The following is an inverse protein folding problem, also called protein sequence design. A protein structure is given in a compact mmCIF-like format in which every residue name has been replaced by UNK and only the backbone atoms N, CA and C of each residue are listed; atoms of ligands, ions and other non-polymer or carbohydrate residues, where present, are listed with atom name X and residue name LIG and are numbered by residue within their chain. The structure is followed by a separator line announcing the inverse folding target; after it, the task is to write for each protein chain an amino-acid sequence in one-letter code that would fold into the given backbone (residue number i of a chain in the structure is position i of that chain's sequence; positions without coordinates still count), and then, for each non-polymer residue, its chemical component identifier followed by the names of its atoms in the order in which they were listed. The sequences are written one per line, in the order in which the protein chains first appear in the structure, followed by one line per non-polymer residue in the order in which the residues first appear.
data_IF_699371009947
#
_entry.id   IF_699371009947
#
_cell.length_a   1.000
_cell.length_b   1.000
_cell.length_c   1.000
_cell.angle_alpha   90.00
_cell.angle_beta   90.00
_cell.angle_gamma   90.00
#
_symmetry.space_group_name_H-M   'P 1'
#
loop_
_entity.id
_entity.type
_entity.pdbx_description
1 polymer ?
#
# COMPACT_ATOMS: atom_id res chain seq x y z
N UNK A 1 24.62 -0.63 -1.49
CA UNK A 1 24.77 -0.73 0.23
C UNK A 1 24.17 -1.91 0.86
N UNK A 2 24.98 -3.21 0.90
CA UNK A 2 24.75 -3.71 2.37
C UNK A 2 25.50 -3.56 3.69
N UNK A 3 24.87 -2.42 4.08
CA UNK A 3 25.40 -1.99 5.11
C UNK A 3 24.84 -1.78 6.29
N UNK A 4 24.28 -2.88 6.96
CA UNK A 4 23.57 -2.83 7.84
C UNK A 4 23.41 -4.68 8.79
N UNK A 5 24.27 -5.38 8.44
CA UNK A 5 24.42 -7.17 8.57
C UNK A 5 25.51 -7.58 9.30
N UNK A 6 26.35 -6.62 9.82
CA UNK A 6 28.47 -7.22 9.75
C UNK A 6 28.22 -6.61 11.79
N UNK A 7 27.54 -6.82 12.28
CA UNK A 7 28.27 -6.81 13.81
C UNK A 7 27.23 -7.84 14.64
N UNK A 8 27.48 -8.36 15.42
CA UNK A 8 26.69 -9.60 16.35
C UNK A 8 27.19 -11.30 15.87
N UNK A 9 28.66 -11.15 15.56
CA UNK A 9 29.26 -12.75 15.48
C UNK A 9 28.86 -13.83 16.99
N UNK A 10 28.32 -13.60 17.88
CA UNK A 10 27.92 -14.24 19.49
C UNK A 10 26.98 -14.75 19.47
N UNK A 11 25.98 -13.93 19.05
CA UNK A 11 24.08 -14.63 19.06
C UNK A 11 23.40 -15.22 17.83
N UNK A 12 24.72 -15.95 16.98
CA UNK A 12 24.19 -16.33 15.46
C UNK A 12 23.03 -17.41 15.73
N UNK A 13 22.98 -18.04 16.90
CA UNK A 13 22.09 -19.60 17.01
C UNK A 13 21.07 -19.08 17.18
N UNK A 14 20.35 -18.36 18.20
CA UNK A 14 19.14 -17.80 18.39
C UNK A 14 18.29 -17.04 17.39
N UNK A 15 19.43 -16.10 16.81
CA UNK A 15 19.01 -14.82 16.05
C UNK A 15 18.89 -15.96 14.36
N UNK A 16 19.84 -16.84 13.81
CA UNK A 16 19.02 -17.21 12.74
C UNK A 16 17.88 -17.77 13.32
N UNK A 17 17.71 -18.53 13.86
CA UNK A 17 16.47 -18.89 14.76
C UNK A 17 14.75 -18.34 14.15
N UNK A 18 15.30 -16.96 15.19
CA UNK A 18 14.24 -16.32 15.18
C UNK A 18 14.25 -15.52 13.85
N UNK A 19 15.20 -15.47 12.91
CA UNK A 19 15.00 -15.49 12.05
C UNK A 19 14.50 -16.42 10.81
N UNK A 20 14.22 -17.57 10.99
CA UNK A 20 14.05 -18.39 10.08
C UNK A 20 12.40 -18.56 10.46
N UNK A 21 11.53 -18.66 11.52
CA UNK A 21 10.75 -18.76 11.96
C UNK A 21 9.90 -17.69 11.61
N UNK A 22 10.49 -16.13 11.35
CA UNK A 22 10.12 -15.06 10.78
C UNK A 22 9.67 -15.10 9.22
N UNK A 23 10.63 -15.69 8.62
CA UNK A 23 10.72 -16.18 7.21
C UNK A 23 9.84 -16.92 6.92
N UNK A 24 9.55 -17.88 7.67
CA UNK A 24 8.36 -19.09 7.48
C UNK A 24 6.62 -18.50 7.86
N UNK A 25 7.05 -17.60 8.39
CA UNK A 25 5.60 -16.84 8.56
C UNK A 25 5.22 -16.03 7.91
N UNK A 26 6.18 -15.00 6.88
CA UNK A 26 5.91 -13.63 6.33
C UNK A 26 5.42 -14.03 5.04
N UNK A 27 4.85 -13.16 4.85
CA UNK A 27 3.85 -13.28 3.89
C UNK A 27 3.40 -11.99 3.15
N UNK A 28 4.14 -10.87 3.77
CA UNK A 28 4.20 -9.79 2.95
C UNK A 28 5.54 -8.93 2.55
N UNK A 29 6.10 -8.44 1.61
CA UNK A 29 6.89 -7.70 0.92
C UNK A 29 6.84 -6.39 1.25
N UNK A 30 7.61 -5.37 1.67
CA UNK A 30 7.53 -3.56 1.60
C UNK A 30 8.79 -3.73 0.96
N UNK A 31 7.88 -2.97 -0.16
CA UNK A 31 8.95 -2.04 -1.12
C UNK A 31 9.13 -0.35 -0.76
N UNK A 32 10.62 -0.60 -0.71
CA UNK A 32 10.82 0.99 -0.53
C UNK A 32 10.97 2.02 -1.16
N UNK A 33 11.29 3.09 -1.61
CA UNK A 33 11.80 3.90 -2.77
C UNK A 33 11.21 3.91 -3.79
N UNK A 34 9.62 4.06 -3.36
CA UNK A 34 8.18 3.79 -4.21
C UNK A 34 8.22 5.59 -4.56
N UNK A 35 8.36 5.87 -5.98
CA UNK A 35 7.93 7.11 -6.06
C UNK A 35 6.48 7.54 -5.63
N UNK A 36 6.30 8.87 -5.35
CA UNK A 36 4.86 9.11 -4.67
C UNK A 36 4.35 9.44 -5.58
N UNK A 37 4.20 9.46 -7.03
CA UNK A 37 3.30 9.69 -7.87
C UNK A 37 2.45 8.70 -8.37
N UNK A 38 3.01 7.05 -7.80
CA UNK A 38 3.45 5.53 -8.63
C UNK A 38 1.78 5.49 -7.91
N UNK A 39 0.97 4.54 -8.93
CA UNK A 39 -0.31 4.17 -8.39
C UNK A 39 -0.06 2.47 -7.75
N UNK A 40 -1.32 1.62 -7.28
CA UNK A 40 -1.12 0.47 -6.82
C UNK A 40 -1.17 -0.38 -8.31
N UNK A 41 -1.44 -0.19 -9.59
CA UNK A 41 -1.71 -0.50 -10.85
C UNK A 41 -0.21 0.14 -11.86
N UNK A 42 0.36 1.11 -11.52
CA UNK A 42 1.96 0.83 -11.77
C UNK A 42 2.23 -0.05 -11.14
N UNK A 43 2.63 0.06 -10.12
CA UNK A 43 2.85 -1.20 -9.04
C UNK A 43 3.17 -2.56 -9.67
N UNK A 44 1.44 -3.12 -9.91
CA UNK A 44 1.05 -4.36 -10.49
C UNK A 44 1.73 -4.47 -11.94
N UNK A 45 1.87 -3.44 -13.13
CA UNK A 45 2.27 -3.77 -14.28
C UNK A 45 3.88 -4.54 -14.08
N UNK A 46 4.28 -3.29 -12.65
CA UNK A 46 6.07 -3.46 -12.76
C UNK A 46 6.28 -4.97 -12.36
N UNK A 47 5.85 -5.09 -11.12
CA UNK A 47 5.67 -6.52 -10.59
C UNK A 47 5.13 -8.00 -11.72
N UNK A 48 4.95 -7.55 -12.81
CA UNK A 48 4.53 -8.17 -14.22
C UNK A 48 5.57 -8.49 -15.03
N UNK A 49 5.90 -7.64 -15.10
CA UNK A 49 7.47 -7.56 -16.06
C UNK A 49 8.41 -7.93 -15.15
N UNK A 50 8.72 -8.14 -14.08
CA UNK A 50 9.78 -9.22 -13.25
C UNK A 50 9.16 -10.21 -13.18
N UNK A 51 7.64 -10.65 -13.50
CA UNK A 51 7.17 -12.02 -13.21
C UNK A 51 7.26 -12.59 -11.97
N UNK A 52 6.80 -11.31 -10.84
CA UNK A 52 6.63 -12.02 -10.23
C UNK A 52 5.56 -13.12 -9.64
N UNK A 53 5.25 -13.90 -8.40
CA UNK A 53 4.40 -14.90 -8.57
C UNK A 53 3.85 -15.21 -7.36
N UNK A 54 2.37 -15.16 -7.22
CA UNK A 54 1.52 -15.28 -5.66
C UNK A 54 0.97 -13.90 -5.22
N UNK A 55 1.49 -12.58 -6.56
CA UNK A 55 1.22 -11.82 -5.12
C UNK A 55 -0.94 -11.54 -5.28
N UNK A 56 -1.37 -11.37 -4.18
CA UNK A 56 -2.49 -11.41 -3.93
C UNK A 56 -3.10 -10.05 -3.66
N UNK A 57 -2.50 -9.04 -3.22
CA UNK A 57 -2.97 -7.30 -2.53
C UNK A 57 -1.76 -6.77 -2.87
N UNK A 58 -1.61 -5.56 -3.52
CA UNK A 58 -0.81 -4.62 -3.27
C UNK A 58 -1.37 -3.24 -2.70
N UNK A 59 -0.60 -2.84 -2.15
CA UNK A 59 -1.37 -1.53 -0.91
C UNK A 59 -0.09 -0.62 -0.93
N UNK A 60 -0.34 0.89 -1.17
CA UNK A 60 0.92 2.38 -1.39
C UNK A 60 0.21 2.35 0.63
N UNK A 61 1.67 2.29 1.50
CA UNK A 61 1.79 3.18 2.70
C UNK A 61 1.10 4.55 2.96
N UNK A 62 0.33 4.98 3.75
CA UNK A 62 0.06 6.64 3.28
C UNK A 62 -0.36 6.74 4.98
N UNK A 63 0.09 8.19 4.98
CA UNK A 63 0.39 8.80 6.42
C UNK A 63 -0.31 10.12 6.19
N UNK A 64 -1.34 10.12 6.60
CA UNK A 64 -2.30 11.62 6.69
C UNK A 64 -3.12 11.66 5.46
N UNK A 65 -3.50 10.53 4.33
CA UNK A 65 -3.25 10.70 2.69
C UNK A 65 -2.54 11.00 2.12
N UNK A 66 -1.27 11.35 2.90
CA UNK A 66 0.31 11.32 1.97
C UNK A 66 1.39 10.15 1.65
N UNK A 67 1.32 9.74 0.43
CA UNK A 67 2.29 8.48 0.25
C UNK A 67 3.25 8.44 1.02
N UNK A 68 3.77 7.68 1.88
CA UNK A 68 5.02 7.59 2.78
C UNK A 68 6.19 6.96 1.73
N UNK A 69 6.28 6.78 0.27
CA UNK A 69 7.29 6.21 -0.55
C UNK A 69 7.11 5.02 -0.42
N UNK A 70 6.41 4.39 0.28
CA UNK A 70 6.67 3.04 0.66
C UNK A 70 5.18 1.48 -0.06
N UNK A 71 5.44 1.09 -0.42
CA UNK A 71 4.11 0.12 -0.74
C UNK A 71 4.35 -1.56 -0.26
N UNK A 72 3.27 -1.74 0.23
CA UNK A 72 3.15 -3.68 0.66
C UNK A 72 2.56 -4.23 -0.45
N UNK A 73 3.13 -5.49 -0.70
CA UNK A 73 3.11 -6.45 -1.56
C UNK A 73 2.04 -7.83 -0.07
N UNK A 74 1.24 -8.28 -0.60
CA UNK A 74 0.78 -9.38 0.35
C UNK A 74 1.00 -10.62 -0.78
N UNK A 75 1.43 -11.66 -0.20
CA UNK A 75 1.38 -12.59 -1.05
C UNK A 75 0.51 -14.09 -0.82
N UNK A 76 0.05 -14.67 -1.46
CA UNK A 76 -0.85 -15.76 -1.33
C UNK A 76 -0.36 -16.58 -0.43
N UNK A 77 0.72 -17.36 -0.20
CA UNK A 77 1.85 -18.20 0.51
C UNK A 77 3.15 -17.35 0.63
N UNK A 78 3.45 -17.99 1.94
CA UNK A 78 5.36 -17.90 1.98
C UNK A 78 6.21 -18.34 1.37
N UNK A 79 5.87 -19.70 0.24
CA UNK A 79 6.86 -20.08 -0.49
C UNK A 79 7.17 -19.12 -1.95
N UNK A 80 6.40 -18.39 -1.87
CA UNK A 80 6.88 -17.04 -2.89
C UNK A 80 7.62 -16.15 -2.44
N UNK A 81 8.02 -15.75 -1.19
CA UNK A 81 8.48 -14.82 -0.73
C UNK A 81 10.13 -14.56 -1.49
N UNK A 82 10.87 -15.75 -1.19
CA UNK A 82 12.32 -16.01 -1.57
C UNK A 82 12.77 -15.57 -3.24
N UNK A 83 11.68 -15.86 -3.39
CA UNK A 83 11.98 -16.54 -5.17
C UNK A 83 11.51 -14.64 -5.21
N UNK A 84 10.42 -14.01 -5.13
CA UNK A 84 10.03 -12.73 -5.38
C UNK A 84 11.03 -11.76 -4.70
N UNK A 85 11.63 -11.84 -3.49
CA UNK A 85 12.34 -11.21 -3.36
C UNK A 85 13.80 -10.92 -4.14
N UNK A 86 14.15 -11.99 -4.54
CA UNK A 86 15.35 -12.10 -5.46
C UNK A 86 14.96 -11.24 -7.03
N UNK A 87 13.66 -11.76 -7.62
CA UNK A 87 13.33 -11.18 -8.23
C UNK A 87 12.68 -9.17 -8.55
N UNK A 88 12.83 -9.16 -7.31
CA UNK A 88 12.69 -7.34 -6.94
C UNK A 88 13.69 -6.50 -6.66
N UNK A 89 15.33 -7.46 -6.39
CA UNK A 89 16.37 -6.95 -6.41
C UNK A 89 17.31 -6.01 -7.52
N UNK A 90 16.21 -6.48 -8.52
CA UNK A 90 16.54 -5.72 -9.99
C UNK A 90 15.10 -4.80 -10.26
N UNK A 91 14.23 -4.86 -9.62
CA UNK A 91 12.88 -3.96 -10.32
C UNK A 91 13.29 -2.76 -9.96
N UNK A 92 13.21 -1.73 -11.52
CA UNK A 92 12.66 -0.21 -11.40
C UNK A 92 11.59 0.23 -11.46
N UNK A 93 11.19 1.29 -10.95
CA UNK A 93 9.97 1.51 -11.29
C UNK A 93 10.15 3.12 -11.95
N UNK A 94 9.74 3.60 -12.65
CA UNK A 94 9.51 4.55 -13.17
C UNK A 94 10.96 5.19 -13.10
N UNK A 95 12.20 4.22 -13.44
CA UNK A 95 13.18 4.54 -13.97
C UNK A 95 14.69 4.19 -12.72
N UNK A 96 13.62 4.07 -11.47
CA UNK A 96 14.33 4.57 -10.38
C UNK A 96 14.36 3.00 -9.55
N UNK A 97 14.89 2.83 -9.27
CA UNK A 97 15.28 1.44 -8.26
C UNK A 97 14.99 1.40 -7.15
N UNK A 98 14.10 0.32 -7.15
CA UNK A 98 13.61 0.25 -5.28
C UNK A 98 14.27 -0.83 -4.96
N UNK A 99 14.09 -0.88 -3.26
CA UNK A 99 14.80 -1.68 -2.33
C UNK A 99 13.22 -2.57 -1.79
N UNK A 100 13.59 -3.77 -1.22
CA UNK A 100 12.27 -4.82 -0.78
C UNK A 100 12.83 -5.35 0.40
N UNK A 101 12.15 -5.75 1.26
CA UNK A 101 12.79 -6.26 2.52
C UNK A 101 11.25 -7.13 3.04
N UNK A 102 11.27 -7.96 3.70
CA UNK A 102 10.02 -8.79 4.01
C UNK A 102 9.65 -8.61 5.69
N UNK A 103 8.78 -8.05 5.55
CA UNK A 103 7.98 -7.69 6.96
C UNK A 103 7.08 -8.54 7.50
N UNK A 104 7.27 -8.28 8.58
CA UNK A 104 6.10 -9.13 9.62
C UNK A 104 5.51 -8.50 10.49
N UNK A 105 3.81 -8.26 9.59
CA UNK A 105 2.66 -7.48 10.23
C UNK A 105 2.49 -8.25 11.27
N UNK A 106 2.37 -7.52 12.29
CA UNK A 106 1.18 -7.84 13.59
C UNK A 106 -0.28 -7.89 12.77
N UNK A 107 -1.27 -9.12 12.97
CA UNK A 107 -2.27 -9.21 12.77
C UNK A 107 -3.49 -8.24 12.52
N UNK A 108 -3.11 -6.99 13.28
CA UNK A 108 -3.57 -5.97 13.36
C UNK A 108 -3.85 -5.09 12.18
N UNK A 109 -2.57 -4.81 12.10
CA UNK A 109 -2.22 -3.97 10.70
C UNK A 109 -2.51 -4.82 9.36
N UNK A 110 -2.96 -5.60 9.11
CA UNK A 110 -3.32 -6.76 7.78
C UNK A 110 -4.73 -6.38 7.62
N UNK A 111 -5.65 -6.92 8.81
CA UNK A 111 -7.06 -7.05 9.34
C UNK A 111 -7.81 -5.37 8.83
N UNK A 112 -7.04 -4.19 9.18
CA UNK A 112 -7.96 -3.31 8.40
C UNK A 112 -8.40 -3.00 7.63
N UNK A 113 -7.50 -3.91 6.54
CA UNK A 113 -7.17 -3.45 5.28
C UNK A 113 -8.63 -4.56 4.86
N UNK A 114 -9.56 -5.12 5.33
CA UNK A 114 -10.53 -6.18 4.87
C UNK A 114 -11.80 -5.86 5.95
N UNK A 115 -12.32 -5.21 6.59
CA UNK A 115 -13.38 -4.68 6.95
C UNK A 115 -14.39 -4.06 5.80
N UNK A 116 -15.31 -4.67 6.04
CA UNK A 116 -15.87 -4.40 4.41
C UNK A 116 -17.32 -4.06 4.34
N UNK A 117 -16.67 -2.18 3.76
CA UNK A 117 -17.13 -1.12 3.32
C UNK A 117 -17.23 -1.52 2.29
N UNK A 118 -18.49 -2.56 2.17
CA UNK A 118 -19.79 -2.20 0.76
C UNK A 118 -20.81 -1.44 0.79
N UNK A 119 -20.68 -0.73 -0.63
CA UNK A 119 -22.03 0.14 -0.39
C UNK A 119 -21.45 1.29 -0.21
N UNK A 120 -22.14 2.44 -0.69
CA UNK A 120 -22.47 4.54 -0.30
C UNK A 120 -22.39 4.40 1.14
N UNK A 121 -23.42 4.15 1.59
CA UNK A 121 -23.86 3.56 2.83
C UNK A 121 -22.93 3.65 3.94
N UNK A 122 -22.18 2.29 4.30
CA UNK A 122 -21.15 1.90 4.56
C UNK A 122 -19.79 2.56 4.68
N UNK A 123 -19.63 3.56 3.76
CA UNK A 123 -18.25 3.64 3.16
C UNK A 123 -18.59 5.18 3.80
N UNK A 124 -19.67 6.02 4.00
CA UNK A 124 -19.68 7.14 4.79
C UNK A 124 -19.89 6.92 5.72
N UNK A 125 -20.41 5.64 6.50
CA UNK A 125 -20.72 5.56 8.33
C UNK A 125 -19.30 5.40 8.59
N UNK A 126 -18.39 5.09 8.27
CA UNK A 126 -16.92 4.38 7.85
C UNK A 126 -16.29 5.26 8.07
N UNK A 127 -16.21 6.31 7.10
CA UNK A 127 -15.60 7.67 7.40
C UNK A 127 -16.48 8.31 8.61
N UNK A 128 -17.61 8.41 9.15
CA UNK A 128 -18.22 9.44 10.04
C UNK A 128 -17.56 8.29 11.13
N UNK A 129 -17.22 7.53 11.75
CA UNK A 129 -16.85 6.74 12.53
C UNK A 129 -15.34 7.18 12.74
N UNK A 130 -14.73 7.26 12.06
CA UNK A 130 -13.20 7.56 12.03
C UNK A 130 -12.27 6.24 11.49
N UNK A 131 -12.87 5.37 10.81
CA UNK A 131 -11.97 4.34 10.52
C UNK A 131 -11.63 4.57 9.06
N UNK A 132 -11.60 5.31 8.23
CA UNK A 132 -10.47 6.15 7.59
C UNK A 132 -9.53 7.28 8.06
N UNK A 133 -8.71 6.51 8.73
CA UNK A 133 -7.45 7.78 9.48
C UNK A 133 -6.82 8.26 8.40
N UNK A 134 -6.63 8.04 7.39
CA UNK A 134 -5.39 8.04 6.08
C UNK A 134 -4.07 7.59 6.25
N UNK A 135 -3.70 6.51 7.52
CA UNK A 135 -2.80 6.00 7.80
C UNK A 135 -2.84 4.37 7.35
N UNK A 136 -1.58 3.85 7.19
CA UNK A 136 -1.70 2.97 7.12
C UNK A 136 -2.19 2.41 5.31
N UNK A 137 -1.86 0.85 4.89
CA UNK A 137 -2.20 0.19 3.70
C UNK A 137 -3.70 0.97 3.08
N UNK A 138 -3.08 1.74 1.85
CA UNK A 138 -4.32 2.30 1.37
C UNK A 138 -5.29 3.39 1.92
N UNK A 139 -4.69 4.20 3.39
CA UNK A 139 -4.98 4.89 3.84
C UNK A 139 -6.40 4.71 4.49
N UNK A 140 -6.73 3.63 4.96
CA UNK A 140 -7.55 2.85 5.56
C UNK A 140 -8.81 2.55 4.40
N UNK A 141 -8.92 2.82 2.98
CA UNK A 141 -9.46 2.90 2.17
C UNK A 141 -9.72 0.97 1.69
N UNK A 142 -10.45 0.77 1.54
CA UNK A 142 -10.72 -0.66 0.65
C UNK A 142 -10.54 0.07 -0.55
N UNK A 143 -9.13 -0.48 -1.29
CA UNK A 143 -8.80 0.28 -2.62
C UNK A 143 -8.95 -1.33 -3.71
N UNK A 144 -9.88 -1.12 -4.64
CA UNK A 144 -9.79 -2.03 -5.76
C UNK A 144 -9.42 -1.19 -7.25
N UNK A 145 -8.32 -0.58 -6.90
CA UNK A 145 -7.25 0.29 -7.50
C UNK A 145 -8.04 1.26 -8.62
N UNK A 146 -9.24 1.80 -8.29
CA UNK A 146 -10.48 2.38 -8.69
C UNK A 146 -10.18 4.57 -8.18
N UNK A 147 -9.68 3.89 -6.43
CA UNK A 147 -9.31 5.17 -5.90
C UNK A 147 -8.46 6.00 -6.20
N UNK A 148 -8.29 7.21 -6.05
CA UNK A 148 -7.15 8.45 -6.02
C UNK A 148 -7.40 9.39 -4.57
N UNK A 149 -6.15 9.57 -4.22
CA UNK A 149 -5.78 10.38 -3.35
C UNK A 149 -5.50 12.05 -4.09
N UNK A 150 -5.94 12.74 -3.75
CA UNK A 150 -5.77 14.19 -4.18
C UNK A 150 -5.27 14.95 -3.04
N UNK A 151 -3.78 15.75 -3.03
CA UNK A 151 -3.25 15.95 -2.05
C UNK A 151 -2.70 17.89 -2.25
N UNK A 152 -2.51 18.48 -1.48
CA UNK A 152 -2.20 19.98 -1.41
C UNK A 152 -3.23 20.51 -2.74
N UNK A 153 -4.60 20.65 -2.50
CA UNK A 153 -5.34 21.48 -2.78
C UNK A 153 -5.44 22.98 -2.02
N UNK A 154 -5.95 24.15 -2.61
CA UNK A 154 -5.77 25.30 -1.69
C UNK A 154 -7.60 25.26 -0.82
N UNK A 155 -7.03 25.45 0.05
CA UNK A 155 -7.54 25.56 1.72
C UNK A 155 -9.21 26.21 0.89
N UNK A 156 -9.39 26.86 0.60
CA UNK A 156 -10.82 27.16 0.15
C UNK A 156 -11.53 26.59 -1.57
N UNK A 157 -10.71 25.62 -1.87
CA UNK A 157 -11.66 24.73 -3.01
C UNK A 157 -12.55 24.07 -2.07
N UNK A 158 -13.61 24.63 -3.47
CA UNK A 158 -15.28 24.17 -3.28
C UNK A 158 -15.49 22.65 -4.03
N UNK A 159 -16.18 21.98 -3.42
CA UNK A 159 -16.50 20.53 -3.99
C UNK A 159 -16.97 20.71 -5.06
N UNK A 160 -17.61 21.83 -5.65
CA UNK A 160 -17.81 21.84 -6.69
C UNK A 160 -17.47 22.40 -7.10
N UNK A 161 -16.03 23.12 -7.45
CA UNK A 161 -14.97 23.34 -8.33
C UNK A 161 -14.21 22.14 -8.49
N UNK A 162 -14.05 21.79 -7.20
CA UNK A 162 -13.36 20.08 -7.59
C UNK A 162 -14.06 19.45 -8.49
N UNK A 163 -15.26 19.15 -8.44
CA UNK A 163 -16.22 18.20 -9.36
C UNK A 163 -15.52 18.86 -11.08
N UNK A 164 -16.12 20.20 -11.50
CA UNK A 164 -15.80 20.69 -12.16
C UNK A 164 -14.05 20.22 -13.22
N UNK A 165 -12.55 20.33 -11.85
CA UNK A 165 -11.57 19.82 -12.58
C UNK A 165 -11.84 18.60 -12.93
N UNK A 166 -12.53 17.87 -12.62
CA UNK A 166 -12.25 16.03 -12.36
C UNK A 166 -13.57 15.71 -14.04
N UNK A 167 -13.89 16.97 -14.45
CA UNK A 167 -14.70 16.81 -15.34
C UNK A 167 -14.54 16.08 -16.20
N UNK A 168 -14.76 14.79 -17.15
CA UNK A 168 -13.84 14.13 -18.09
C UNK A 168 -13.54 13.20 -17.38
N UNK A 169 -13.24 12.62 -16.54
CA UNK A 169 -12.82 11.29 -15.35
C UNK A 169 -13.97 11.01 -15.59
N UNK A 170 -14.67 9.24 -15.52
CA UNK A 170 -15.56 8.71 -15.08
C UNK A 170 -15.28 8.37 -14.07
N UNK A 171 -16.05 9.08 -12.59
CA UNK A 171 -16.12 9.35 -11.58
C UNK A 171 -17.03 7.83 -11.45
N UNK A 172 -16.59 7.34 -10.16
CA UNK A 172 -17.57 6.69 -9.88
C UNK A 172 -19.14 7.34 -9.33
N UNK A 173 -20.13 7.27 -10.20
CA UNK A 173 -21.56 7.66 -10.06
C UNK A 173 -21.82 6.40 -8.57
N UNK A 174 -21.46 7.33 -7.69
CA UNK A 174 -22.94 6.65 -6.34
C UNK A 174 -24.21 7.36 -6.82
N UNK A 175 -25.69 6.57 -6.50
CA UNK A 175 -26.28 7.03 -7.38
C UNK A 175 -27.09 8.20 -6.76
N UNK A 176 -25.66 9.30 -6.02
CA UNK A 176 -25.71 10.28 -5.29
C UNK A 176 -25.13 11.26 -5.49
N UNK A 177 -24.05 11.11 -6.77
CA UNK A 177 -23.04 11.79 -7.32
C UNK A 177 -21.24 11.44 -6.79
N UNK A 178 -20.58 11.70 -6.92
CA UNK A 178 -18.94 11.65 -6.80
C UNK A 178 -18.87 12.17 -5.33
N UNK A 179 -18.49 10.85 -4.10
CA UNK A 179 -17.96 10.95 -3.33
C UNK A 179 -17.18 11.91 -2.78
N UNK A 180 -16.54 13.13 -2.51
CA UNK A 180 -15.30 13.83 -2.46
C UNK A 180 -15.77 13.96 -1.23
N UNK A 181 -14.75 12.76 -0.32
CA UNK A 181 -14.36 12.62 1.06
C UNK A 181 -13.41 14.08 1.44
N UNK A 182 -14.00 15.20 2.41
CA UNK A 182 -13.05 16.18 2.69
C UNK A 182 -12.27 15.67 4.24
N UNK A 183 -11.23 15.36 3.87
CA UNK A 183 -10.58 14.79 5.41
C UNK A 183 -9.73 16.04 6.13
N UNK A 184 -10.36 16.78 6.88
CA UNK A 184 -9.72 17.12 7.98
C UNK A 184 -8.79 17.03 8.72
N UNK A 185 -7.45 17.39 8.22
CA UNK A 185 -5.96 16.92 9.10
C UNK A 185 -6.04 18.14 10.16
#
# INVERSE_FOLDING_TARGET
MAAQVRRFAAGLGEASRAYKETWDRCVHIELQKVPSTTTPKDIRRALGHARLQGVSDVAIIYRGFRPTNRALLTLVHNSYLRQNLKALEKLTLVGLPIDSEPVLLSSSEAQESQARQRGSKGRADAAQRGAVTGDGPNGGVPNNGKNVVVWGLPLRIHSDIFRELLTGFKLAELDQGPDIMRVHS
#
